data_IF_170292437997
#
_entry.id   IF_170292437997
#
_cell.length_a   1.000
_cell.length_b   1.000
_cell.length_c   1.000
_cell.angle_alpha   90.00
_cell.angle_beta   90.00
_cell.angle_gamma   90.00
#
_symmetry.space_group_name_H-M   'P 1'
#
loop_
_entity.id
_entity.type
_entity.pdbx_description
1 polymer ?
#
# COMPACT_ATOMS: atom_id res chain seq x y z
N UNK A 1 -5.53 -8.08 0.95
CA UNK A 1 -5.71 -6.69 1.21
C UNK A 1 -6.61 -6.86 0.19
N UNK A 2 -7.54 -5.38 0.98
CA UNK A 2 -8.84 -5.13 0.43
C UNK A 2 -8.95 -3.44 0.66
N UNK A 3 -9.31 -2.88 -1.25
CA UNK A 3 -9.04 -2.05 -1.06
C UNK A 3 -10.46 -1.07 -0.26
N UNK A 4 -10.26 -0.05 0.55
CA UNK A 4 -11.62 0.54 0.91
C UNK A 4 -11.76 1.88 0.46
N UNK A 5 -12.79 2.41 0.68
CA UNK A 5 -13.64 3.99 0.09
C UNK A 5 -12.05 5.02 0.28
N UNK A 6 -11.84 4.78 1.70
CA UNK A 6 -10.81 5.81 2.24
C UNK A 6 -9.57 6.08 1.23
N UNK A 7 -9.14 4.73 0.87
CA UNK A 7 -7.94 4.32 -0.21
C UNK A 7 -8.46 5.13 -1.47
N UNK A 8 -9.53 4.89 -2.56
CA UNK A 8 -9.94 5.51 -3.32
C UNK A 8 -9.74 7.06 -3.57
N UNK A 9 -10.52 7.18 -3.01
CA UNK A 9 -10.69 8.75 -2.15
C UNK A 9 -9.13 9.59 -1.82
N UNK A 10 -8.31 9.08 -1.60
CA UNK A 10 -6.90 9.32 -1.08
C UNK A 10 -6.36 9.11 -2.58
N UNK A 11 -6.11 8.32 -2.53
CA UNK A 11 -5.26 8.06 -4.25
C UNK A 11 -5.85 8.97 -5.45
N UNK A 12 -7.49 8.98 -4.95
CA UNK A 12 -7.59 10.11 -6.13
C UNK A 12 -6.81 11.78 -6.05
N UNK A 13 -7.06 12.08 -4.98
CA UNK A 13 -6.27 13.07 -4.83
C UNK A 13 -5.01 13.41 -4.68
N UNK A 14 -4.16 11.94 -4.11
CA UNK A 14 -2.69 12.44 -4.69
C UNK A 14 -2.65 12.49 -6.05
N UNK A 15 -3.71 11.61 -7.37
CA UNK A 15 -3.23 12.10 -8.40
C UNK A 15 -3.51 13.05 -8.60
N UNK A 16 -4.76 14.25 -8.47
CA UNK A 16 -4.81 15.25 -8.44
C UNK A 16 -3.73 16.47 -7.88
N UNK A 17 -3.02 16.31 -6.40
CA UNK A 17 -2.08 16.66 -6.46
C UNK A 17 -0.33 16.61 -7.30
N UNK A 18 -0.58 15.60 -7.62
CA UNK A 18 0.86 15.52 -9.11
C UNK A 18 0.50 16.37 -10.06
N UNK A 19 -0.92 16.70 -10.87
CA UNK A 19 -1.66 16.96 -11.85
C UNK A 19 -2.02 15.92 -12.37
N UNK A 20 -1.95 14.86 -12.14
CA UNK A 20 -2.29 13.42 -12.90
C UNK A 20 -4.02 13.72 -13.72
N UNK A 21 -4.09 13.51 -14.67
CA UNK A 21 -5.79 13.50 -15.39
C UNK A 21 -6.40 12.13 -14.78
N UNK A 22 -5.42 10.88 -14.24
CA UNK A 22 -6.32 10.16 -13.44
C UNK A 22 -7.14 9.96 -12.34
N UNK A 23 -8.25 8.88 -12.09
CA UNK A 23 -8.98 9.08 -11.54
C UNK A 23 -9.55 7.44 -11.07
N UNK A 24 -9.94 6.68 -9.87
CA UNK A 24 -10.31 5.93 -9.73
C UNK A 24 -11.70 5.77 -8.86
N UNK A 25 -12.39 4.56 -9.45
CA UNK A 25 -13.45 4.61 -8.89
C UNK A 25 -14.18 3.70 -7.97
N UNK A 26 -14.92 3.28 -7.02
CA UNK A 26 -14.85 2.47 -6.27
C UNK A 26 -15.13 1.02 -6.66
N UNK A 27 -15.62 0.82 -7.81
CA UNK A 27 -16.17 0.09 -8.94
C UNK A 27 -14.52 -0.84 -9.55
N UNK A 28 -13.48 -0.10 -9.56
CA UNK A 28 -12.00 -0.15 -10.21
C UNK A 28 -11.69 -1.25 -9.44
N UNK A 29 -11.61 -1.50 -7.82
CA UNK A 29 -11.42 -2.45 -6.81
C UNK A 29 -11.30 -3.76 -7.55
N UNK A 30 -12.56 -4.02 -8.48
CA UNK A 30 -12.61 -4.91 -8.87
C UNK A 30 -11.86 -5.74 -10.38
N UNK A 31 -10.80 -4.83 -10.85
CA UNK A 31 -10.60 -4.58 -11.70
C UNK A 31 -8.44 -4.64 -11.54
N UNK A 32 -8.05 -6.11 -11.64
CA UNK A 32 -6.70 -6.10 -11.35
C UNK A 32 -5.86 -5.09 -11.52
N UNK A 33 -5.72 -4.83 -12.68
CA UNK A 33 -4.90 -3.51 -13.85
C UNK A 33 -5.14 -2.34 -12.97
N UNK A 34 -6.42 -1.59 -12.79
CA UNK A 34 -6.76 -0.47 -12.10
C UNK A 34 -6.50 -0.40 -10.44
N UNK A 35 -6.74 -1.68 -9.77
CA UNK A 35 -6.18 -1.92 -8.10
C UNK A 35 -4.90 -1.51 -8.29
N UNK A 36 -3.97 -2.26 -8.72
CA UNK A 36 -2.52 -2.02 -8.91
C UNK A 36 -1.88 -1.07 -9.66
N UNK A 37 -2.71 -0.06 -10.28
CA UNK A 37 -2.29 1.88 -10.13
C UNK A 37 -2.69 1.67 -8.87
N UNK A 38 -3.86 1.64 -8.53
CA UNK A 38 -3.95 2.66 -7.28
C UNK A 38 -3.20 2.20 -6.22
N UNK A 39 -2.53 1.30 -6.46
CA UNK A 39 -2.02 0.63 -5.05
C UNK A 39 -0.51 1.53 -5.14
N UNK A 40 -0.48 1.30 -6.27
CA UNK A 40 1.11 2.29 -6.79
C UNK A 40 1.09 3.47 -6.32
N UNK A 41 0.04 4.12 -6.88
CA UNK A 41 0.03 5.66 -6.52
C UNK A 41 0.25 5.84 -5.24
N UNK A 42 -0.66 5.25 -4.34
CA UNK A 42 -0.97 4.68 -3.09
C UNK A 42 0.49 5.11 -2.14
N UNK A 43 1.04 3.89 -2.82
CA UNK A 43 2.46 3.01 -1.84
C UNK A 43 3.22 4.26 -2.64
N UNK A 44 3.33 4.65 -3.30
CA UNK A 44 4.88 5.47 -3.95
C UNK A 44 4.59 6.82 -3.36
N UNK A 45 3.06 7.61 -2.99
CA UNK A 45 3.13 8.98 -2.66
C UNK A 45 3.60 8.75 -0.97
N UNK A 46 2.85 7.32 -0.29
CA UNK A 46 3.48 8.07 1.16
C UNK A 46 4.25 6.88 1.67
N UNK A 47 4.91 5.83 1.11
CA UNK A 47 6.37 5.64 1.11
C UNK A 47 7.32 7.12 0.99
N UNK A 48 6.86 7.75 -0.23
CA UNK A 48 8.16 9.14 0.08
C UNK A 48 7.95 9.96 1.39
N UNK A 49 6.51 10.13 1.49
CA UNK A 49 6.14 10.33 2.93
C UNK A 49 7.10 10.05 4.17
N UNK A 50 7.15 8.48 4.44
CA UNK A 50 7.58 7.97 5.41
C UNK A 50 9.15 8.01 5.04
N UNK A 51 9.83 8.06 4.02
CA UNK A 51 10.93 8.65 3.67
C UNK A 51 11.56 9.96 4.46
N UNK A 52 10.55 11.04 3.80
CA UNK A 52 10.98 12.17 4.96
C UNK A 52 10.72 12.19 6.36
N UNK A 53 10.01 11.62 6.50
CA UNK A 53 9.89 11.22 8.63
C UNK A 53 10.78 10.92 8.59
N UNK A 54 11.44 9.68 8.49
CA UNK A 54 12.26 8.72 9.22
C UNK A 54 13.50 8.88 8.48
N UNK A 55 13.78 9.35 7.57
CA UNK A 55 14.77 9.39 6.69
C UNK A 55 15.73 7.59 6.35
N UNK A 56 14.39 6.82 6.25
CA UNK A 56 15.02 5.59 6.06
C UNK A 56 14.36 5.22 4.68
N UNK A 57 14.34 4.19 3.72
CA UNK A 57 13.82 3.37 2.45
C UNK A 57 13.19 2.98 2.91
N UNK A 58 11.55 2.83 2.59
CA UNK A 58 10.59 1.96 2.83
C UNK A 58 11.07 0.42 2.02
N UNK A 59 10.55 -0.30 2.72
CA UNK A 59 11.10 -1.84 2.68
C UNK A 59 9.89 -2.51 2.20
N UNK A 60 9.72 -3.70 1.66
CA UNK A 60 8.26 -4.30 1.57
C UNK A 60 7.69 -4.53 2.58
N UNK A 61 8.11 -4.55 4.14
CA UNK A 61 7.49 -4.54 5.38
C UNK A 61 6.59 -3.43 5.01
N UNK A 62 7.31 -2.35 4.85
CA UNK A 62 6.83 -0.86 5.24
C UNK A 62 5.95 -0.81 4.12
N UNK A 63 5.73 -0.73 3.27
CA UNK A 63 4.49 -1.18 2.13
C UNK A 63 3.48 -1.75 2.46
N UNK A 64 3.98 -3.11 3.21
CA UNK A 64 2.73 -4.13 3.20
C UNK A 64 1.97 -3.09 4.49
N UNK A 65 2.41 -2.82 5.58
CA UNK A 65 1.79 -1.75 6.68
C UNK A 65 1.11 -0.77 6.25
N UNK A 66 1.76 0.19 5.53
CA UNK A 66 1.11 1.12 5.24
C UNK A 66 -0.39 0.32 4.53
N UNK A 67 -0.34 0.07 3.36
CA UNK A 67 -0.97 -0.47 3.20
C UNK A 67 -2.42 -1.00 3.81
N UNK A 68 -2.33 -1.90 4.39
CA UNK A 68 -2.75 -2.48 5.88
C UNK A 68 -3.72 -1.79 6.48
N UNK A 69 -2.62 -0.41 7.44
CA UNK A 69 -2.99 0.09 8.41
C UNK A 69 -3.27 1.80 7.72
N UNK A 70 -3.23 1.85 6.53
CA UNK A 70 -3.11 3.63 6.64
C UNK A 70 -1.52 4.11 6.21
N UNK A 71 -1.73 5.58 6.20
CA UNK A 71 -0.40 6.63 5.81
C UNK A 71 0.93 6.47 7.08
N UNK A 72 -0.05 5.62 8.35
CA UNK A 72 0.63 6.21 9.55
C UNK A 72 1.02 3.96 10.12
N UNK A 73 0.63 3.54 8.72
CA UNK A 73 0.27 1.86 9.43
C UNK A 73 1.76 1.72 9.41
N UNK A 74 2.35 1.80 8.90
CA UNK A 74 4.23 1.31 9.05
C UNK A 74 4.77 1.38 11.02
N UNK A 75 4.15 1.95 11.45
CA UNK A 75 4.58 2.31 13.15
C UNK A 75 3.31 1.83 13.89
N UNK A 76 1.68 0.82 13.21
CA UNK A 76 1.02 0.56 13.95
C UNK A 76 1.07 -1.18 14.73
N UNK A 77 1.36 -1.22 16.34
CA UNK A 77 1.23 -2.42 16.58
C UNK A 77 0.63 -3.42 16.03
N UNK A 78 -0.62 -3.06 15.38
CA UNK A 78 -1.98 -4.13 14.57
C UNK A 78 -0.89 -4.44 13.01
N UNK A 79 -0.54 -4.11 12.64
CA UNK A 79 0.39 -3.92 10.99
C UNK A 79 1.64 -4.68 10.99
N UNK A 80 1.99 -4.90 12.54
CA UNK A 80 3.20 -5.69 12.74
C UNK A 80 2.88 -7.12 12.46
N UNK A 81 1.44 -7.59 13.22
CA UNK A 81 1.25 -8.69 13.72
C UNK A 81 0.57 -9.36 12.24
N UNK A 82 0.18 -7.94 11.06
CA UNK A 82 -0.24 -8.65 9.66
C UNK A 82 0.91 -8.73 9.03
N UNK A 83 1.82 -8.15 9.01
CA UNK A 83 3.16 -8.50 8.50
C UNK A 83 3.81 -9.59 8.89
N UNK A 84 3.86 -9.89 10.26
CA UNK A 84 4.19 -11.29 10.39
C UNK A 84 3.59 -12.49 10.07
N UNK A 85 2.02 -12.83 9.75
CA UNK A 85 1.39 -13.00 8.56
C UNK A 85 1.70 -13.33 7.20
N UNK A 86 1.98 -12.64 6.81
CA UNK A 86 1.93 -12.30 5.55
C UNK A 86 3.62 -12.80 5.36
N UNK A 87 4.87 -12.47 5.71
CA UNK A 87 5.66 -13.04 6.04
C UNK A 87 6.34 -14.59 5.97
N UNK A 88 5.39 -14.71 7.05
CA UNK A 88 5.12 -16.54 6.69
C UNK A 88 4.99 -17.04 5.77
N UNK A 89 3.65 -16.51 5.36
CA UNK A 89 3.29 -16.84 3.78
C UNK A 89 4.11 -17.16 2.73
N UNK A 90 5.13 -15.59 2.74
CA UNK A 90 6.02 -15.33 1.67
C UNK A 90 7.08 -16.74 1.61
N UNK A 91 7.59 -16.59 3.10
CA UNK A 91 8.64 -17.81 3.48
C UNK A 91 8.31 -19.66 2.68
N UNK A 92 6.85 -19.72 3.21
CA UNK A 92 6.10 -20.86 2.79
C UNK A 92 5.99 -21.32 1.69
N UNK A 93 5.68 -19.92 0.89
CA UNK A 93 5.98 -19.95 -0.79
C UNK A 93 6.85 -20.20 -1.68
N UNK A 94 7.85 -19.44 -0.15
CA UNK A 94 9.66 -19.75 -1.08
C UNK A 94 10.34 -20.88 -1.26
N UNK A 95 9.70 -21.61 0.11
CA UNK A 95 9.94 -22.88 0.58
C UNK A 95 9.46 -24.40 -0.66
N UNK A 96 8.13 -23.80 -1.03
CA UNK A 96 7.18 -25.29 -1.94
C UNK A 96 7.81 -24.71 -2.92
N UNK A 97 8.49 -23.78 -3.77
CA UNK A 97 9.03 -23.40 -4.94
C UNK A 97 10.67 -24.56 -5.55
N UNK A 98 11.17 -24.88 -4.28
CA UNK A 98 12.22 -25.69 -4.19
C UNK A 98 11.90 -27.25 -4.72
#
# INVERSE_FOLDING_TARGET
>A
MQITRICVRDANRIAALSGSAVRWTWADRLDPRRSEELAVAYLSYWGAVYTRRTGRIPTAETYARIWNGGPDGWRKPTTAAYWRKVKAKLETKHKETK
#
